data_IF_563740867089
#
_entry.id   IF_563740867089
#
_cell.length_a   1.000
_cell.length_b   1.000
_cell.length_c   1.000
_cell.angle_alpha   90.00
_cell.angle_beta   90.00
_cell.angle_gamma   90.00
#
_symmetry.space_group_name_H-M   'P 1'
#
loop_
_entity.id
_entity.type
_entity.pdbx_description
1 polymer ?
#
# COMPACT_ATOMS: atom_id res chain seq x y z
N UNK A 1 -80.61 -103.45 31.38
CA UNK A 1 -79.92 -103.25 32.60
C UNK A 1 -77.80 -103.94 31.66
N UNK A 2 -78.16 -105.49 31.15
CA UNK A 2 -76.91 -105.20 30.82
C UNK A 2 -76.19 -104.98 29.31
N UNK A 3 -77.75 -105.09 28.69
CA UNK A 3 -77.47 -103.98 26.92
C UNK A 3 -77.45 -102.46 27.05
N UNK A 4 -77.82 -101.90 27.90
CA UNK A 4 -77.14 -100.58 28.62
C UNK A 4 -75.92 -100.45 29.02
N UNK A 5 -75.53 -101.01 29.78
CA UNK A 5 -74.18 -101.17 30.24
C UNK A 5 -72.89 -101.34 29.29
N UNK A 6 -73.47 -101.82 28.01
CA UNK A 6 -72.22 -102.08 26.85
C UNK A 6 -72.50 -101.42 25.82
N UNK A 7 -73.47 -100.34 25.78
CA UNK A 7 -73.46 -99.60 24.55
C UNK A 7 -72.89 -98.13 25.35
N UNK A 8 -72.92 -97.80 26.93
CA UNK A 8 -72.34 -96.92 27.50
C UNK A 8 -70.89 -96.95 27.23
N UNK A 9 -70.45 -98.47 27.92
CA UNK A 9 -69.18 -98.81 27.70
C UNK A 9 -68.67 -98.36 26.31
N UNK A 10 -69.01 -98.65 25.50
CA UNK A 10 -68.76 -98.28 23.78
C UNK A 10 -68.76 -97.01 23.42
N UNK A 11 -69.54 -96.36 23.86
CA UNK A 11 -70.02 -94.73 23.61
C UNK A 11 -68.73 -94.04 24.57
N UNK A 12 -68.46 -94.66 25.86
CA UNK A 12 -67.32 -94.09 26.64
C UNK A 12 -66.00 -94.21 25.92
N UNK A 13 -65.36 -95.39 25.92
CA UNK A 13 -64.59 -95.64 24.73
C UNK A 13 -64.44 -95.17 22.99
N UNK A 14 -65.59 -94.77 22.62
CA UNK A 14 -65.84 -94.00 21.37
C UNK A 14 -65.02 -92.37 21.54
N UNK A 15 -65.93 -92.24 22.67
CA UNK A 15 -65.48 -90.49 23.00
C UNK A 15 -64.18 -90.61 23.76
N UNK A 16 -63.79 -91.55 24.39
CA UNK A 16 -62.15 -91.50 24.77
C UNK A 16 -61.21 -91.43 23.60
N UNK A 17 -61.65 -91.94 22.84
CA UNK A 17 -61.28 -92.27 21.14
C UNK A 17 -60.79 -90.90 20.62
N UNK A 18 -62.49 -90.37 20.39
CA UNK A 18 -62.39 -88.77 20.10
C UNK A 18 -61.49 -88.16 20.47
N UNK A 19 -61.56 -87.83 22.14
CA UNK A 19 -60.78 -86.97 22.76
C UNK A 19 -59.30 -87.15 22.54
N UNK A 20 -59.21 -88.35 22.41
CA UNK A 20 -57.44 -88.78 22.31
C UNK A 20 -57.13 -88.21 20.43
N UNK A 21 -57.70 -88.85 19.48
CA UNK A 21 -57.42 -87.94 18.32
C UNK A 21 -57.56 -86.44 18.05
N UNK A 22 -58.26 -86.06 18.94
CA UNK A 22 -58.94 -84.16 18.88
C UNK A 22 -57.42 -83.44 19.82
N UNK A 23 -56.77 -84.25 20.68
CA UNK A 23 -55.64 -83.79 21.43
C UNK A 23 -54.66 -84.12 20.47
N UNK A 24 -54.67 -85.26 20.06
CA UNK A 24 -53.18 -85.71 18.80
C UNK A 24 -53.19 -84.61 17.73
N UNK A 25 -54.47 -84.13 16.60
CA UNK A 25 -54.51 -82.95 16.31
C UNK A 25 -53.90 -81.68 16.36
N UNK A 26 -54.48 -81.59 18.23
CA UNK A 26 -54.34 -80.41 18.51
C UNK A 26 -52.75 -80.49 18.85
N UNK A 27 -52.12 -81.60 19.14
CA UNK A 27 -50.49 -81.42 19.79
C UNK A 27 -50.08 -80.83 17.93
N UNK A 28 -50.62 -81.71 17.06
CA UNK A 28 -50.00 -81.44 15.47
C UNK A 28 -49.92 -80.35 15.12
N UNK A 29 -51.24 -79.79 15.28
CA UNK A 29 -51.18 -78.28 14.95
C UNK A 29 -50.69 -77.29 15.40
N UNK A 30 -50.24 -77.52 16.95
CA UNK A 30 -49.33 -76.60 17.74
C UNK A 30 -48.06 -76.75 17.43
N UNK A 31 -47.17 -78.70 17.04
CA UNK A 31 -46.20 -78.59 16.82
C UNK A 31 -45.70 -78.34 15.37
N UNK A 32 -47.02 -77.82 14.07
CA UNK A 32 -46.70 -77.43 12.86
C UNK A 32 -46.34 -75.83 13.25
N UNK A 33 -47.30 -75.08 14.24
CA UNK A 33 -47.44 -73.93 14.28
C UNK A 33 -45.93 -73.53 15.04
N UNK A 34 -45.33 -74.32 15.99
CA UNK A 34 -43.82 -73.55 16.90
C UNK A 34 -42.56 -74.21 15.29
N UNK A 35 -43.27 -74.78 14.30
CA UNK A 35 -42.27 -75.25 13.67
C UNK A 35 -42.32 -74.12 12.16
N UNK A 36 -43.63 -73.84 12.39
CA UNK A 36 -43.60 -72.56 11.21
C UNK A 36 -42.83 -70.77 11.64
N UNK A 37 -43.13 -71.23 13.43
CA UNK A 37 -42.84 -69.65 14.16
C UNK A 37 -41.34 -70.21 14.12
N UNK A 38 -40.97 -71.15 14.33
CA UNK A 38 -39.09 -71.33 14.61
C UNK A 38 -38.46 -71.10 12.92
N UNK A 39 -39.08 -71.42 11.37
CA UNK A 39 -38.54 -71.49 10.63
C UNK A 39 -38.38 -69.88 10.08
N UNK A 40 -39.67 -68.96 10.60
CA UNK A 40 -40.15 -67.68 10.42
C UNK A 40 -39.00 -66.32 11.42
N UNK A 41 -39.02 -66.95 12.38
CA UNK A 41 -38.16 -66.64 13.47
C UNK A 41 -36.26 -66.91 12.75
N UNK A 42 -36.40 -68.04 12.20
CA UNK A 42 -34.68 -67.96 11.13
C UNK A 42 -34.07 -67.57 10.33
N UNK A 43 -35.89 -67.01 9.37
CA UNK A 43 -35.71 -67.00 7.90
C UNK A 43 -35.46 -65.30 8.35
N UNK A 44 -36.05 -64.94 9.23
CA UNK A 44 -36.12 -63.34 9.73
C UNK A 44 -34.77 -62.96 10.04
N UNK A 45 -34.05 -63.60 10.97
CA UNK A 45 -32.64 -63.90 11.81
C UNK A 45 -31.85 -63.76 10.41
N UNK A 46 -32.08 -64.72 9.09
CA UNK A 46 -31.10 -64.66 7.94
C UNK A 46 -31.22 -63.16 7.07
N UNK A 47 -32.37 -62.61 6.87
CA UNK A 47 -32.78 -61.48 6.11
C UNK A 47 -32.31 -60.14 6.85
N UNK A 48 -32.16 -60.14 7.85
CA UNK A 48 -31.49 -59.13 8.98
C UNK A 48 -30.06 -59.34 9.05
N UNK A 49 -29.24 -60.86 9.24
CA UNK A 49 -27.93 -60.21 8.67
C UNK A 49 -27.63 -60.26 7.30
N UNK A 50 -28.58 -60.75 6.39
CA UNK A 50 -27.71 -60.21 4.78
C UNK A 50 -28.32 -58.69 4.80
N UNK A 51 -29.03 -58.03 5.44
CA UNK A 51 -28.78 -56.40 5.43
C UNK A 51 -27.92 -56.00 6.22
N UNK A 52 -27.54 -56.53 7.35
CA UNK A 52 -26.48 -55.80 8.05
C UNK A 52 -25.16 -55.89 7.22
N UNK A 53 -25.15 -57.21 6.57
CA UNK A 53 -24.02 -57.41 5.87
C UNK A 53 -24.09 -56.88 4.50
N UNK A 54 -25.08 -56.64 3.55
CA UNK A 54 -25.40 -55.34 2.47
C UNK A 54 -24.72 -54.34 3.21
N UNK A 55 -25.29 -53.30 4.13
CA UNK A 55 -24.97 -52.60 4.67
C UNK A 55 -23.87 -52.15 4.67
N UNK A 56 -22.99 -52.91 5.47
CA UNK A 56 -21.56 -52.76 5.54
C UNK A 56 -20.70 -53.30 4.36
N UNK A 57 -21.20 -53.73 3.48
CA UNK A 57 -20.88 -54.14 1.91
C UNK A 57 -20.42 -52.41 1.22
N UNK A 58 -21.53 -51.85 1.58
CA UNK A 58 -22.06 -50.23 0.94
C UNK A 58 -21.09 -49.52 1.57
N UNK A 59 -21.41 -49.96 3.10
CA UNK A 59 -20.08 -48.56 3.57
C UNK A 59 -18.52 -48.87 3.22
N UNK A 60 -17.75 -50.09 3.01
CA UNK A 60 -16.91 -50.36 2.67
C UNK A 60 -16.83 -49.87 1.15
N UNK A 61 -17.62 -50.02 0.19
CA UNK A 61 -17.68 -49.52 -0.87
C UNK A 61 -17.06 -48.07 -0.95
N UNK A 62 -18.01 -47.37 0.00
CA UNK A 62 -18.35 -45.38 0.00
C UNK A 62 -16.75 -45.39 0.39
N UNK A 63 -16.37 -45.89 2.02
CA UNK A 63 -15.21 -45.94 1.98
C UNK A 63 -13.63 -45.93 1.05
N UNK A 64 -13.98 -47.11 0.16
CA UNK A 64 -12.83 -46.96 -0.52
C UNK A 64 -12.98 -45.82 -1.59
N UNK A 65 -14.32 -45.66 -2.12
CA UNK A 65 -14.58 -45.00 -3.21
C UNK A 65 -13.63 -43.21 -3.01
N UNK A 66 -13.73 -42.58 -1.52
CA UNK A 66 -13.41 -41.72 -0.72
C UNK A 66 -11.71 -41.90 -0.81
N UNK A 67 -11.47 -43.08 -0.11
CA UNK A 67 -9.88 -43.14 -0.13
C UNK A 67 -8.81 -42.96 -1.53
N UNK A 68 -9.83 -43.68 -2.98
CA UNK A 68 -9.63 -43.22 -4.08
C UNK A 68 -9.48 -42.10 -4.58
N UNK A 69 -11.03 -41.78 -4.29
CA UNK A 69 -10.53 -39.68 -4.83
C UNK A 69 -9.45 -38.91 -4.00
N UNK A 70 -9.48 -39.54 -2.69
CA UNK A 70 -8.30 -38.46 -1.84
C UNK A 70 -7.12 -39.32 -2.45
N UNK A 71 -6.15 -40.52 -2.65
CA UNK A 71 -5.36 -40.47 -3.64
C UNK A 71 -5.18 -40.21 -5.19
N UNK A 72 -6.08 -39.40 -5.84
CA UNK A 72 -6.55 -39.26 -6.85
C UNK A 72 -6.15 -37.80 -7.02
N UNK A 73 -6.32 -36.56 -6.11
CA UNK A 73 -6.65 -35.89 -5.74
C UNK A 73 -4.87 -35.34 -5.25
N UNK A 74 -4.72 -36.18 -4.32
CA UNK A 74 -2.84 -35.93 -3.72
C UNK A 74 -1.85 -36.50 -5.01
N UNK A 75 -2.45 -37.45 -6.00
CA UNK A 75 -1.46 -37.54 -7.34
C UNK A 75 -1.80 -36.02 -8.26
N UNK A 76 -3.01 -35.82 -8.41
CA UNK A 76 -2.75 -34.61 -9.32
C UNK A 76 -2.42 -33.92 -8.54
N UNK A 77 -1.83 -33.12 -7.12
CA UNK A 77 -1.54 -32.14 -6.53
C UNK A 77 -0.53 -32.66 -6.77
N UNK A 78 0.32 -33.57 -6.55
CA UNK A 78 1.81 -33.67 -6.67
C UNK A 78 2.36 -33.04 -8.16
N UNK A 79 1.78 -33.72 -9.17
CA UNK A 79 2.10 -33.72 -10.68
C UNK A 79 1.60 -32.40 -10.72
N UNK A 80 0.89 -31.61 -10.34
CA UNK A 80 0.77 -29.96 -10.57
C UNK A 80 2.08 -29.00 -9.95
N UNK A 81 2.59 -29.44 -8.57
CA UNK A 81 3.39 -29.12 -7.82
C UNK A 81 4.98 -29.27 -8.65
N UNK A 82 4.68 -31.08 -9.23
CA UNK A 82 6.33 -31.01 -10.32
C UNK A 82 6.16 -30.35 -11.57
N UNK A 83 5.03 -30.39 -12.13
CA UNK A 83 5.13 -29.25 -13.35
C UNK A 83 5.14 -27.72 -12.91
N UNK A 84 4.90 -27.20 -11.95
CA UNK A 84 5.21 -25.78 -11.64
C UNK A 84 6.99 -25.72 -11.36
N UNK A 85 7.19 -26.93 -10.70
CA UNK A 85 8.42 -26.43 -10.27
C UNK A 85 9.62 -26.71 -11.85
N UNK A 86 8.90 -27.53 -12.58
CA UNK A 86 9.60 -27.49 -13.96
C UNK A 86 9.27 -25.84 -14.89
N UNK A 87 8.16 -25.82 -14.59
CA UNK A 87 7.85 -24.75 -15.60
C UNK A 87 8.66 -23.66 -14.86
N UNK A 88 9.22 -23.48 -13.37
CA UNK A 88 10.00 -22.45 -13.12
C UNK A 88 11.47 -22.18 -13.29
N UNK A 89 11.69 -23.70 -12.96
CA UNK A 89 13.19 -24.29 -14.06
C UNK A 89 13.62 -23.89 -15.04
N UNK A 90 12.74 -24.31 -15.65
CA UNK A 90 12.71 -24.06 -17.41
C UNK A 90 12.84 -22.16 -17.66
N UNK A 91 11.91 -21.42 -17.04
CA UNK A 91 12.12 -19.98 -17.48
C UNK A 91 13.05 -19.55 -16.56
N UNK A 92 13.99 -20.16 -15.34
CA UNK A 92 15.41 -19.92 -14.70
C UNK A 92 16.38 -20.11 -16.04
N UNK A 93 16.19 -21.23 -16.41
CA UNK A 93 17.39 -22.14 -17.55
C UNK A 93 17.19 -20.49 -18.99
N UNK A 94 16.31 -20.39 -19.22
CA UNK A 94 16.09 -19.15 -20.28
C UNK A 94 16.63 -17.73 -19.93
N UNK A 95 16.18 -17.40 -18.92
CA UNK A 95 16.86 -15.82 -18.07
C UNK A 95 18.23 -16.65 -18.17
N UNK A 96 18.91 -17.39 -17.63
CA UNK A 96 20.14 -17.62 -17.59
C UNK A 96 21.03 -17.59 -18.75
N UNK A 97 20.25 -18.55 -20.25
CA UNK A 97 20.99 -18.61 -21.09
C UNK A 97 21.06 -17.04 -21.82
N UNK A 98 19.77 -16.41 -21.56
CA UNK A 98 19.89 -14.44 -21.70
C UNK A 98 21.04 -14.16 -21.05
N UNK A 99 21.04 -14.14 -20.25
CA UNK A 99 22.05 -13.50 -19.45
C UNK A 99 23.63 -13.48 -19.63
N UNK A 100 23.86 -15.60 -20.17
CA UNK A 100 25.18 -15.84 -20.51
C UNK A 100 25.02 -15.26 -21.92
N UNK A 101 24.13 -15.02 -22.84
CA UNK A 101 24.27 -15.00 -24.29
C UNK A 101 24.78 -12.92 -24.14
N UNK A 102 24.27 -12.10 -23.04
CA UNK A 102 24.84 -10.84 -22.59
C UNK A 102 26.39 -10.50 -22.59
N UNK A 103 26.54 -11.68 -21.36
CA UNK A 103 27.88 -11.64 -21.33
C UNK A 103 29.31 -12.16 -22.00
N UNK A 104 28.86 -12.71 -22.82
CA UNK A 104 29.19 -13.50 -24.78
C UNK A 104 29.71 -12.10 -25.53
N UNK A 105 28.32 -11.65 -25.55
CA UNK A 105 28.64 -10.07 -26.46
C UNK A 105 29.66 -8.99 -25.54
N UNK A 106 29.17 -8.69 -24.27
CA UNK A 106 31.04 -7.82 -23.77
C UNK A 106 31.73 -8.25 -23.74
N UNK A 107 32.01 -9.36 -23.83
CA UNK A 107 33.54 -10.33 -23.56
C UNK A 107 34.26 -9.95 -25.04
N UNK A 108 33.03 -10.27 -26.25
CA UNK A 108 33.24 -9.64 -27.87
C UNK A 108 33.44 -8.35 -28.11
N UNK A 109 32.92 -7.50 -27.81
CA UNK A 109 33.09 -6.14 -27.64
C UNK A 109 34.50 -5.61 -26.72
N UNK A 110 34.63 -6.45 -25.78
CA UNK A 110 36.10 -5.64 -24.60
C UNK A 110 37.15 -6.18 -25.71
N UNK A 111 37.00 -7.47 -26.14
CA UNK A 111 38.21 -8.05 -26.99
C UNK A 111 38.18 -6.86 -28.57
N UNK A 112 37.51 -6.61 -29.20
CA UNK A 112 37.54 -5.89 -30.29
C UNK A 112 37.96 -4.49 -29.48
N UNK A 113 37.77 -4.03 -28.68
CA UNK A 113 37.84 -2.62 -27.97
C UNK A 113 39.23 -2.62 -27.91
N UNK A 114 40.10 -3.61 -26.62
CA UNK A 114 41.15 -3.73 -26.64
C UNK A 114 42.06 -4.37 -27.91
N UNK A 115 42.06 -4.73 -28.89
CA UNK A 115 42.62 -5.16 -30.23
C UNK A 115 42.54 -3.60 -30.69
N UNK A 116 41.64 -3.01 -31.04
CA UNK A 116 41.80 -1.44 -31.55
C UNK A 116 42.44 -0.54 -30.67
N UNK A 117 42.45 -0.48 -29.09
CA UNK A 117 43.82 -0.20 -28.47
C UNK A 117 45.31 -0.60 -28.72
N UNK A 118 45.09 -1.75 -28.86
CA UNK A 118 46.57 -2.23 -29.45
C UNK A 118 47.23 -1.81 -30.43
N UNK A 119 46.10 -2.00 -31.51
CA UNK A 119 46.65 -1.14 -33.19
C UNK A 119 47.02 0.06 -33.37
N UNK A 120 46.03 0.94 -32.37
CA UNK A 120 46.66 2.49 -31.69
C UNK A 120 47.95 2.47 -31.39
N UNK A 121 48.52 1.90 -30.07
CA UNK A 121 49.27 1.56 -29.25
C UNK A 121 50.27 1.40 -30.07
N UNK A 122 50.60 0.73 -30.96
CA UNK A 122 51.67 -0.09 -32.38
C UNK A 122 51.54 1.34 -33.13
N UNK A 123 50.57 1.83 -33.65
CA UNK A 123 51.05 3.06 -34.24
C UNK A 123 51.43 4.05 -33.89
N UNK A 124 50.91 4.47 -32.43
CA UNK A 124 51.50 5.44 -31.89
C UNK A 124 53.02 5.04 -32.00
N UNK A 125 53.66 3.99 -31.45
CA UNK A 125 55.24 3.87 -30.92
C UNK A 125 55.89 3.62 -32.64
N UNK A 126 55.07 3.49 -33.52
CA UNK A 126 55.86 3.39 -34.91
C UNK A 126 56.01 4.98 -35.33
N UNK A 127 54.73 5.86 -34.80
CA UNK A 127 55.25 7.21 -35.33
C UNK A 127 56.28 7.75 -34.23
N UNK A 128 56.38 7.55 -33.43
CA UNK A 128 57.54 7.74 -32.52
C UNK A 128 58.78 7.13 -32.86
N UNK A 129 59.09 6.24 -33.14
CA UNK A 129 59.84 5.68 -33.69
C UNK A 129 60.09 6.33 -34.97
N UNK A 130 59.69 6.83 -36.21
CA UNK A 130 59.68 7.55 -37.14
C UNK A 130 59.97 8.84 -36.99
N UNK A 131 59.53 9.58 -35.90
CA UNK A 131 60.27 10.45 -35.56
C UNK A 131 61.57 10.65 -34.96
N UNK A 132 61.72 9.88 -34.47
CA UNK A 132 63.07 9.78 -33.76
C UNK A 132 63.83 9.50 -34.77
N UNK A 133 63.90 9.01 -35.54
CA UNK A 133 64.66 8.58 -36.45
C UNK A 133 64.96 10.11 -37.83
N UNK A 134 63.69 10.70 -38.20
CA UNK A 134 63.63 11.80 -38.69
C UNK A 134 64.32 12.67 -37.68
N UNK A 135 64.31 13.11 -36.66
CA UNK A 135 65.18 13.79 -35.87
C UNK A 135 66.75 13.67 -36.08
N UNK A 136 67.04 12.65 -35.65
CA UNK A 136 68.27 11.71 -35.69
C UNK A 136 69.37 12.29 -36.87
N UNK A 137 68.64 11.93 -37.87
CA UNK A 137 68.74 12.21 -39.53
C UNK A 137 68.71 13.56 -39.60
N UNK A 138 67.76 14.29 -39.03
CA UNK A 138 68.22 15.96 -39.51
C UNK A 138 69.41 16.33 -38.83
N UNK A 139 69.49 16.48 -37.44
CA UNK A 139 70.72 16.33 -36.44
C UNK A 139 71.96 15.90 -37.51
N UNK A 140 72.14 14.61 -37.68
CA UNK A 140 73.11 14.05 -38.31
C UNK A 140 73.63 15.15 -39.85
N UNK A 141 72.33 15.59 -40.30
CA UNK A 141 72.46 16.69 -41.63
C UNK A 141 73.49 17.45 -40.97
N UNK A 142 72.78 18.48 -40.40
CA UNK A 142 73.38 19.74 -39.59
C UNK A 142 74.49 19.75 -38.78
N UNK A 143 75.15 18.31 -38.51
CA UNK A 143 76.38 18.51 -38.43
C UNK A 143 77.37 18.19 -39.35
N UNK A 144 76.66 17.41 -40.43
CA UNK A 144 77.73 17.34 -41.40
C UNK A 144 77.77 18.96 -42.23
N UNK A 145 76.79 19.41 -42.72
CA UNK A 145 76.59 20.97 -43.29
C UNK A 145 77.50 21.82 -42.20
N UNK A 146 77.42 22.01 -41.10
CA UNK A 146 78.63 22.40 -40.20
C UNK A 146 79.90 22.22 -40.47
N UNK A 147 79.97 21.04 -40.51
CA UNK A 147 81.61 20.38 -40.79
C UNK A 147 81.46 20.86 -42.42
N UNK A 148 81.37 20.55 -43.29
CA UNK A 148 81.47 21.18 -44.58
C UNK A 148 81.48 22.81 -44.53
N UNK A 149 80.67 23.67 -43.94
CA UNK A 149 80.75 24.61 -43.92
C UNK A 149 81.98 25.65 -43.24
N UNK A 150 82.73 24.87 -42.10
CA UNK A 150 84.07 24.61 -41.25
C UNK A 150 85.14 24.82 -42.32
N UNK A 151 84.90 23.50 -43.18
CA UNK A 151 86.34 23.12 -44.46
C UNK A 151 86.40 23.88 -45.25
N UNK A 152 85.23 24.67 -45.76
CA UNK A 152 85.04 25.79 -47.11
C UNK A 152 85.79 26.76 -46.84
N UNK A 153 85.19 27.32 -44.78
CA UNK A 153 85.51 28.62 -44.44
C UNK A 153 87.17 28.60 -44.31
N UNK A 154 87.90 27.53 -44.06
CA UNK A 154 89.09 27.04 -43.45
C UNK A 154 89.60 27.40 -45.45
N UNK A 155 89.12 26.93 -45.91
CA UNK A 155 89.88 26.79 -47.58
C UNK A 155 90.01 28.08 -48.06
N UNK A 156 89.02 29.31 -48.12
CA UNK A 156 88.90 30.56 -48.63
C UNK A 156 89.63 31.59 -47.41
N UNK A 157 89.37 31.32 -45.89
CA UNK A 157 90.74 31.87 -45.21
C UNK A 157 92.24 31.66 -45.57
N UNK A 158 92.25 30.26 -46.17
CA UNK A 158 93.83 30.15 -46.49
C UNK A 158 94.31 30.70 -47.81
N UNK A 159 92.92 30.60 -48.88
CA UNK A 159 93.49 31.33 -50.34
C UNK A 159 93.49 32.81 -50.15
N UNK A 160 92.55 33.45 -49.31
CA UNK A 160 92.73 34.83 -48.66
C UNK A 160 93.96 34.81 -48.22
N UNK A 161 94.79 34.42 -47.09
CA UNK A 161 95.92 34.49 -46.57
C UNK A 161 97.36 34.27 -47.60
N UNK A 162 97.03 33.37 -48.75
CA UNK A 162 98.18 33.50 -49.67
C UNK A 162 98.04 34.75 -50.26
N UNK A 163 97.07 35.37 -50.78
CA UNK A 163 96.77 36.30 -51.97
C UNK A 163 96.77 37.61 -51.09
N UNK A 164 96.36 37.63 -49.97
CA UNK A 164 96.91 38.44 -48.65
C UNK A 164 98.84 38.78 -48.65
N UNK A 165 99.39 37.72 -48.25
CA UNK A 165 100.80 37.25 -48.28
C UNK A 165 101.54 38.45 -49.58
N UNK A 166 100.84 37.59 -50.88
CA UNK A 166 101.24 38.19 -52.37
C UNK A 166 101.18 39.99 -52.45
N UNK A 167 99.65 40.21 -52.36
CA UNK A 167 99.47 42.16 -52.35
C UNK A 167 99.81 42.47 -51.60
N UNK A 168 100.12 42.48 -50.15
CA UNK A 168 100.84 42.90 -49.05
C UNK A 168 102.35 43.09 -49.50
N UNK A 169 103.03 42.09 -49.88
CA UNK A 169 104.27 42.17 -50.70
C UNK A 169 104.77 43.52 -51.72
N UNK A 170 103.44 43.49 -52.36
CA UNK A 170 103.10 44.90 -53.48
C UNK A 170 102.90 46.22 -53.49
N UNK A 171 102.26 46.47 -52.55
CA UNK A 171 101.11 47.46 -51.85
C UNK A 171 101.52 47.96 -51.01
N UNK A 172 102.78 48.00 -50.06
CA UNK A 172 102.94 47.96 -48.77
C UNK A 172 102.56 49.66 -48.21
N UNK A 173 102.89 49.89 -48.61
CA UNK A 173 102.96 52.11 -48.70
C UNK A 173 101.43 52.44 -49.01
N UNK A 174 100.81 52.39 -50.09
CA UNK A 174 99.39 53.27 -50.19
C UNK A 174 97.85 52.31 -49.92
N UNK A 175 98.04 51.08 -49.14
CA UNK A 175 97.61 50.38 -49.30
C UNK A 175 97.42 50.70 -47.31
N UNK A 176 98.34 50.65 -46.50
CA UNK A 176 98.28 50.68 -45.47
C UNK A 176 97.79 51.39 -44.68
N UNK A 177 97.78 53.14 -45.62
CA UNK A 177 97.11 54.57 -45.37
C UNK A 177 95.56 54.45 -45.84
N UNK A 178 94.82 53.69 -46.11
CA UNK A 178 93.63 53.59 -46.33
C UNK A 178 93.63 52.34 -45.86
N UNK A 179 93.56 51.35 -45.91
CA UNK A 179 93.43 50.21 -44.69
C UNK A 179 93.16 50.66 -43.29
N UNK A 180 94.18 51.44 -42.66
CA UNK A 180 93.88 51.97 -41.44
C UNK A 180 92.08 53.16 -41.04
N UNK A 181 92.32 53.82 -42.04
CA UNK A 181 90.89 54.50 -41.87
C UNK A 181 89.72 53.50 -42.20
N UNK A 182 89.59 52.71 -43.13
CA UNK A 182 88.63 51.53 -43.52
C UNK A 182 88.20 50.64 -42.43
N UNK A 183 89.74 50.18 -41.27
CA UNK A 183 90.04 49.54 -40.57
C UNK A 183 88.91 50.36 -38.85
N UNK A 184 89.28 51.32 -38.85
CA UNK A 184 88.62 52.33 -38.04
C UNK A 184 87.54 52.36 -37.93
N UNK A 185 87.09 52.42 -39.55
CA UNK A 185 85.54 52.71 -39.65
C UNK A 185 84.84 51.53 -39.31
N UNK A 186 85.18 50.43 -40.00
CA UNK A 186 84.50 49.00 -39.57
C UNK A 186 84.32 48.65 -38.18
N UNK A 187 85.50 48.85 -37.49
CA UNK A 187 85.66 48.71 -36.12
C UNK A 187 84.61 49.70 -35.12
N UNK A 188 84.57 50.77 -35.99
CA UNK A 188 83.31 51.65 -35.00
C UNK A 188 81.77 51.52 -35.63
N UNK A 189 81.98 50.58 -36.66
CA UNK A 189 80.47 50.31 -36.93
C UNK A 189 80.38 49.08 -36.09
N UNK A 190 81.40 48.00 -36.30
CA UNK A 190 81.05 46.38 -35.67
C UNK A 190 80.74 46.97 -34.30
N UNK A 191 81.05 47.70 -33.47
CA UNK A 191 81.28 48.46 -31.66
C UNK A 191 79.96 48.95 -31.84
N UNK A 192 79.13 49.05 -32.71
CA UNK A 192 77.75 50.16 -32.86
C UNK A 192 76.74 48.51 -32.72
N UNK A 193 77.05 48.15 -33.72
CA UNK A 193 76.60 46.88 -33.91
C UNK A 193 77.03 45.99 -32.97
N UNK A 194 77.43 45.77 -32.13
CA UNK A 194 77.70 44.56 -31.22
C UNK A 194 77.17 45.15 -29.51
N UNK A 195 77.05 46.76 -29.70
CA UNK A 195 76.68 47.43 -28.77
C UNK A 195 74.58 46.85 -28.76
N UNK A 196 74.21 46.90 -29.86
CA UNK A 196 72.81 46.56 -30.56
C UNK A 196 72.85 45.28 -30.00
N UNK A 197 73.51 44.45 -30.47
CA UNK A 197 73.05 43.02 -30.43
C UNK A 197 73.29 42.66 -28.80
N UNK A 198 74.10 43.13 -28.25
CA UNK A 198 74.09 42.95 -26.51
C UNK A 198 72.43 43.20 -26.32
N UNK A 199 71.95 44.73 -26.81
CA UNK A 199 70.57 45.27 -26.26
C UNK A 199 69.63 44.07 -26.37
N UNK A 200 69.35 43.64 -27.49
CA UNK A 200 68.42 43.13 -28.06
C UNK A 200 68.32 41.65 -27.57
N UNK A 201 70.08 41.30 -26.96
CA UNK A 201 70.00 39.63 -26.11
C UNK A 201 69.20 39.94 -24.69
N UNK A 202 69.76 41.59 -24.29
CA UNK A 202 69.30 41.88 -23.06
C UNK A 202 67.73 41.43 -22.89
N UNK A 203 67.38 42.40 -23.92
CA UNK A 203 65.62 42.57 -24.64
C UNK A 203 65.04 41.17 -24.42
N UNK A 204 65.91 40.37 -25.32
CA UNK A 204 64.95 39.15 -25.24
C UNK A 204 65.18 38.15 -23.93
N UNK A 205 66.38 38.10 -23.20
CA UNK A 205 66.52 37.58 -21.62
C UNK A 205 65.28 37.42 -20.78
N UNK A 206 64.91 39.12 -21.23
CA UNK A 206 64.05 40.35 -20.72
C UNK A 206 62.20 39.67 -20.93
N UNK A 207 62.21 39.54 -22.15
CA UNK A 207 61.14 38.43 -22.89
C UNK A 207 60.82 37.40 -22.46
N UNK A 208 61.93 36.70 -22.30
CA UNK A 208 62.11 34.98 -22.20
C UNK A 208 61.52 35.22 -20.33
N UNK A 209 62.29 36.09 -19.69
CA UNK A 209 61.74 36.26 -18.13
C UNK A 209 60.17 36.59 -17.89
N UNK A 210 59.51 37.64 -18.84
CA UNK A 210 57.81 38.15 -18.40
C UNK A 210 57.36 36.53 -18.71
N UNK A 211 57.61 36.55 -19.80
CA UNK A 211 57.12 35.36 -20.60
C UNK A 211 56.90 33.79 -19.99
N UNK A 212 58.06 33.72 -19.14
CA UNK A 212 57.91 32.29 -18.44
C UNK A 212 57.21 32.42 -16.87
N UNK A 213 56.88 33.86 -16.21
CA UNK A 213 56.49 34.11 -15.76
C UNK A 213 55.17 34.48 -15.76
N UNK A 214 54.68 34.91 -17.17
CA UNK A 214 53.48 34.79 -17.45
C UNK A 214 52.44 33.03 -17.61
N UNK A 215 53.56 32.07 -18.09
CA UNK A 215 53.22 30.95 -18.55
C UNK A 215 53.11 30.01 -16.66
N UNK A 216 53.92 30.65 -15.47
CA UNK A 216 53.77 30.17 -14.22
C UNK A 216 52.11 30.55 -13.77
N UNK A 217 52.07 31.44 -14.12
CA UNK A 217 50.44 32.54 -13.41
C UNK A 217 49.56 31.33 -14.18
N UNK A 218 49.60 31.61 -15.83
CA UNK A 218 48.46 30.77 -16.41
C UNK A 218 48.31 29.28 -15.67
N UNK A 219 49.57 28.53 -15.34
CA UNK A 219 49.46 27.58 -14.47
C UNK A 219 48.86 27.45 -13.34
N UNK A 220 48.96 28.30 -12.79
CA UNK A 220 48.64 28.57 -11.51
C UNK A 220 46.76 29.13 -11.02
N UNK A 221 46.33 29.85 -11.94
CA UNK A 221 45.06 30.25 -13.02
C UNK A 221 44.30 28.89 -13.20
N UNK A 222 44.75 27.99 -14.40
CA UNK A 222 44.18 26.93 -15.04
C UNK A 222 44.15 25.31 -13.57
N UNK A 223 44.68 25.54 -12.49
CA UNK A 223 44.96 24.82 -11.66
C UNK A 223 43.97 25.06 -10.56
N UNK A 224 43.92 26.43 -10.47
CA UNK A 224 42.68 27.13 -9.45
C UNK A 224 41.24 26.84 -10.01
N UNK A 225 41.39 26.80 -11.56
CA UNK A 225 40.07 26.82 -12.33
C UNK A 225 39.62 25.19 -11.83
N UNK A 226 40.39 24.25 -12.54
CA UNK A 226 40.29 22.81 -12.03
C UNK A 226 39.67 22.34 -10.52
N UNK A 227 39.98 22.84 -9.45
CA UNK A 227 40.16 22.82 -8.11
C UNK A 227 38.65 23.48 -7.91
N UNK A 228 38.17 24.74 -8.59
CA UNK A 228 36.96 25.20 -8.38
C UNK A 228 36.06 24.82 -8.84
N UNK A 229 36.13 23.94 -10.14
CA UNK A 229 35.38 23.33 -11.02
C UNK A 229 35.01 21.92 -10.18
N UNK A 230 35.93 21.27 -9.32
CA UNK A 230 35.67 19.56 -8.69
C UNK A 230 35.11 19.91 -7.54
N UNK A 231 35.05 21.66 -6.62
CA UNK A 231 34.17 21.89 -5.83
C UNK A 231 32.81 22.34 -6.25
N UNK A 232 32.32 22.72 -7.08
CA UNK A 232 31.37 23.02 -7.72
C UNK A 232 30.70 22.04 -8.04
N UNK A 233 31.13 20.89 -8.85
CA UNK A 233 30.32 19.53 -8.85
C UNK A 233 30.07 18.70 -8.06
N UNK A 234 31.37 18.98 -6.53
CA UNK A 234 30.80 18.63 -5.38
C UNK A 234 29.54 19.35 -4.82
N UNK A 235 29.72 21.03 -4.86
CA UNK A 235 28.07 21.34 -4.62
C UNK A 235 27.00 20.90 -5.09
N UNK A 236 27.04 21.06 -6.28
CA UNK A 236 25.93 20.56 -7.00
C UNK A 236 25.44 19.19 -6.49
N UNK A 237 26.32 18.26 -6.58
CA UNK A 237 25.97 16.99 -5.74
C UNK A 237 24.99 17.05 -4.44
N UNK A 238 26.05 17.96 -3.42
CA UNK A 238 25.40 17.77 -2.44
C UNK A 238 23.75 18.44 -2.44
N UNK A 239 23.60 19.80 -3.37
CA UNK A 239 22.80 20.56 -4.12
C UNK A 239 21.34 19.54 -4.41
N UNK A 240 21.69 18.88 -4.83
CA UNK A 240 20.90 17.58 -5.50
C UNK A 240 20.25 16.80 -4.82
N UNK A 241 21.24 16.33 -3.67
CA UNK A 241 20.72 15.22 -2.39
C UNK A 241 20.21 15.84 -1.28
N UNK A 242 20.51 16.98 -1.15
CA UNK A 242 19.27 17.80 -0.01
C UNK A 242 18.49 18.31 -0.55
N UNK A 243 18.06 18.42 -1.77
CA UNK A 243 16.77 18.57 -2.65
C UNK A 243 16.32 17.81 -2.37
N UNK A 244 16.47 16.39 -2.74
CA UNK A 244 15.88 15.01 -2.50
C UNK A 244 15.15 14.52 -1.09
N UNK A 245 16.09 14.99 -0.45
CA UNK A 245 16.20 14.69 1.42
C UNK A 245 14.92 15.63 1.20
N UNK A 246 15.14 17.06 1.10
CA UNK A 246 13.73 17.95 1.32
C UNK A 246 12.40 17.39 0.55
N UNK A 247 12.52 16.86 -0.12
CA UNK A 247 11.32 16.42 -0.89
C UNK A 247 10.75 15.33 -0.40
N UNK A 248 11.29 14.26 -0.13
CA UNK A 248 11.27 12.64 0.81
C UNK A 248 10.77 13.72 2.20
N UNK A 249 10.85 14.54 2.91
CA UNK A 249 10.33 14.92 4.25
C UNK A 249 9.12 16.26 3.90
N UNK A 250 9.50 15.72 2.93
CA UNK A 250 7.85 16.98 2.36
C UNK A 250 6.56 15.77 2.47
N UNK A 251 7.27 15.35 1.25
CA UNK A 251 6.28 13.87 1.00
C UNK A 251 5.83 13.03 2.25
N UNK A 252 6.61 12.79 3.46
CA UNK A 252 6.92 12.66 4.66
C UNK A 252 5.58 13.12 5.58
N UNK A 253 5.43 14.15 5.54
CA UNK A 253 4.81 15.33 6.02
C UNK A 253 3.16 15.55 5.59
N UNK A 254 3.67 15.14 4.26
CA UNK A 254 2.39 15.61 3.92
C UNK A 254 1.06 13.73 4.37
N UNK A 255 1.84 12.95 4.32
CA UNK A 255 1.40 11.53 4.29
C UNK A 255 0.82 11.67 5.96
N UNK A 256 1.97 11.93 6.67
CA UNK A 256 1.64 12.22 8.37
C UNK A 256 0.28 13.31 8.71
N UNK A 257 0.28 14.38 8.01
CA UNK A 257 -0.84 15.14 7.89
C UNK A 257 -2.29 14.07 7.28
N UNK A 258 -2.36 13.43 6.74
CA UNK A 258 -3.19 12.70 6.14
C UNK A 258 -3.80 11.71 7.06
N UNK A 259 -2.60 10.71 7.39
CA UNK A 259 -2.95 10.40 8.45
C UNK A 259 -3.57 10.89 9.41
N UNK A 260 -3.20 11.65 10.46
CA UNK A 260 -3.91 12.59 10.81
C UNK A 260 -4.82 12.69 11.44
N UNK A 261 -5.62 13.47 9.55
CA UNK A 261 -7.03 13.64 9.42
C UNK A 261 -7.79 12.59 9.85
N UNK A 262 -7.32 11.05 8.99
CA UNK A 262 -8.38 10.55 9.16
C UNK A 262 -8.34 9.62 10.89
N UNK A 263 -6.81 9.90 11.54
CA UNK A 263 -7.37 9.33 13.18
C UNK A 263 -8.05 10.42 13.54
N UNK A 264 -8.11 11.87 13.43
CA UNK A 264 -9.26 13.08 13.64
C UNK A 264 -10.42 12.71 13.55
N UNK A 265 -10.74 12.15 12.29
CA UNK A 265 -12.24 11.18 11.64
C UNK A 265 -12.88 10.20 12.64
N UNK A 266 -11.85 9.22 12.45
CA UNK A 266 -12.29 8.31 13.91
C UNK A 266 -12.38 8.38 14.73
N UNK A 267 -11.29 9.51 16.06
CA UNK A 267 -11.44 9.91 16.95
C UNK A 267 -12.96 10.66 17.32
N UNK A 268 -13.57 11.39 16.24
CA UNK A 268 -15.02 12.37 15.93
C UNK A 268 -16.00 10.59 15.88
N UNK A 269 -16.00 10.14 15.18
CA UNK A 269 -16.68 8.81 14.83
C UNK A 269 -16.94 7.65 16.55
N UNK A 270 -15.91 7.72 16.48
CA UNK A 270 -16.09 6.96 18.23
C UNK A 270 -16.59 7.97 19.28
N UNK A 271 -16.35 8.85 19.56
CA UNK A 271 -17.25 10.06 20.74
C UNK A 271 -18.75 10.10 19.86
N UNK A 272 -19.17 10.12 18.96
CA UNK A 272 -20.36 10.06 18.41
C UNK A 272 -20.84 8.55 18.81
N UNK A 273 -19.98 7.57 18.28
CA UNK A 273 -20.94 6.29 18.85
C UNK A 273 -20.68 6.06 20.29
N UNK A 274 -19.54 6.90 21.54
CA UNK A 274 -19.87 6.48 22.92
C UNK A 274 -21.13 7.51 22.85
N UNK A 275 -21.43 8.87 22.73
CA UNK A 275 -22.55 9.47 22.74
C UNK A 275 -24.19 8.91 22.52
N UNK A 276 -24.35 7.93 21.11
CA UNK A 276 -25.06 6.98 21.06
C UNK A 276 -25.18 5.92 22.38
N UNK A 277 -24.20 5.71 22.65
CA UNK A 277 -24.26 4.11 23.52
C UNK A 277 -24.73 4.61 24.86
N UNK A 278 -24.50 6.13 25.18
CA UNK A 278 -25.22 6.87 26.64
C UNK A 278 -26.38 6.63 26.73
N UNK A 279 -26.53 7.18 25.10
CA UNK A 279 -27.84 7.79 25.26
C UNK A 279 -29.21 6.70 24.84
N UNK A 280 -28.88 5.61 24.35
CA UNK A 280 -29.20 4.16 24.67
C UNK A 280 -29.49 3.75 25.63
N UNK A 281 -28.26 3.69 26.36
CA UNK A 281 -28.40 3.00 27.73
C UNK A 281 -29.43 3.89 28.51
N UNK A 282 -29.06 5.34 28.29
CA UNK A 282 -30.46 5.61 29.22
C UNK A 282 -31.92 5.55 28.86
N UNK A 283 -32.05 5.45 27.88
CA UNK A 283 -32.96 5.66 27.26
C UNK A 283 -33.82 4.08 27.67
N UNK A 284 -32.72 2.86 27.40
CA UNK A 284 -32.91 1.71 28.20
C UNK A 284 -33.47 1.62 29.63
N UNK A 285 -32.63 2.46 30.58
CA UNK A 285 -32.80 2.51 31.87
C UNK A 285 -34.35 3.18 32.00
N UNK A 286 -34.84 4.24 31.12
CA UNK A 286 -36.09 4.68 31.64
C UNK A 286 -37.23 3.37 31.21
N UNK A 287 -37.13 2.73 30.12
CA UNK A 287 -37.95 1.57 29.67
C UNK A 287 -37.95 0.86 31.05
N UNK A 288 -37.15 0.49 31.17
CA UNK A 288 -36.99 -0.45 32.25
C UNK A 288 -37.47 -0.29 33.57
N UNK A 289 -37.95 0.92 33.87
CA UNK A 289 -38.27 2.06 35.03
C UNK A 289 -39.50 1.71 34.66
N UNK A 290 -40.28 2.03 33.42
CA UNK A 290 -41.63 2.30 32.82
C UNK A 290 -41.80 0.76 33.73
N UNK A 291 -41.37 -0.52 32.69
CA UNK A 291 -41.64 -1.70 32.66
C UNK A 291 -41.90 -2.28 34.14
N UNK A 292 -41.13 -1.94 34.97
CA UNK A 292 -40.81 -2.26 36.89
C UNK A 292 -42.11 -1.64 37.09
N UNK A 293 -42.56 -0.11 36.77
CA UNK A 293 -43.96 0.46 37.34
C UNK A 293 -44.93 -0.66 36.82
N UNK A 294 -45.41 -0.56 35.87
CA UNK A 294 -46.42 -1.33 35.10
C UNK A 294 -46.54 -2.92 35.35
N UNK A 295 -45.25 -3.28 35.78
CA UNK A 295 -45.17 -4.68 36.67
C UNK A 295 -45.58 -4.82 38.02
N UNK A 296 -45.38 -3.75 38.73
CA UNK A 296 -45.74 -3.32 40.00
C UNK A 296 -47.50 -2.50 40.27
N UNK A 297 -47.89 -2.26 39.24
CA UNK A 297 -48.75 -1.84 39.05
C UNK A 297 -49.81 -2.60 38.70
N UNK A 298 -49.34 -3.79 37.74
CA UNK A 298 -49.98 -5.15 37.53
C UNK A 298 -50.26 -6.46 38.82
N UNK A 299 -49.02 -6.31 39.61
CA UNK A 299 -49.11 -7.20 40.72
C UNK A 299 -49.94 -6.67 41.81
N UNK A 300 -50.17 -4.64 41.76
CA UNK A 300 -51.04 -3.92 43.03
C UNK A 300 -52.50 -4.99 42.54
N UNK A 301 -53.00 -4.71 41.32
CA UNK A 301 -54.41 -4.53 40.76
C UNK A 301 -54.27 -6.37 40.86
N UNK A 302 -53.45 -7.18 40.62
CA UNK A 302 -53.97 -8.62 41.13
C UNK A 302 -53.94 -8.91 42.40
N UNK A 303 -53.31 -8.23 43.40
CA UNK A 303 -53.57 -8.28 44.51
C UNK A 303 -55.25 -7.85 45.44
N UNK A 304 -55.67 -6.81 44.59
CA UNK A 304 -57.12 -6.50 44.40
C UNK A 304 -57.84 -6.69 43.83
N UNK A 305 -57.63 -7.88 42.63
CA UNK A 305 -58.58 -8.41 42.08
C UNK A 305 -58.75 -9.68 43.20
N UNK A 306 -57.62 -10.45 43.65
CA UNK A 306 -57.75 -11.84 44.99
C UNK A 306 -58.16 -11.50 46.54
N UNK A 307 -58.42 -9.70 46.66
CA UNK A 307 -58.87 -9.47 48.11
C UNK A 307 -60.48 -9.58 47.43
N UNK A 308 -60.92 -8.76 45.99
CA UNK A 308 -62.42 -8.55 45.84
C UNK A 308 -62.58 -10.06 45.87
N UNK A 309 -61.89 -11.27 44.40
CA UNK A 309 -62.95 -12.62 44.57
C UNK A 309 -62.89 -12.92 46.12
N UNK A 310 -61.77 -13.15 46.90
CA UNK A 310 -62.21 -13.45 48.54
C UNK A 310 -63.60 -12.99 49.11
N UNK A 311 -63.63 -11.37 48.80
CA UNK A 311 -64.50 -10.90 49.44
C UNK A 311 -65.90 -11.25 48.69
N UNK A 312 -65.34 -11.55 47.26
CA UNK A 312 -67.31 -11.99 46.58
C UNK A 312 -67.43 -13.56 46.66
N UNK A 313 -66.35 -14.83 47.10
CA UNK A 313 -66.60 -16.02 47.29
C UNK A 313 -67.46 -15.80 48.91
N UNK A 314 -66.74 -14.92 49.78
CA UNK A 314 -67.57 -14.92 51.13
C UNK A 314 -69.49 -14.09 51.31
N UNK A 315 -69.31 -13.25 50.14
CA UNK A 315 -71.02 -12.85 50.14
C UNK A 315 -71.51 -13.78 49.30
N UNK A 316 -70.88 -15.25 48.37
CA UNK A 316 -71.56 -15.96 47.90
C UNK A 316 -71.89 -16.85 48.64
N UNK A 317 -71.01 -17.02 49.86
CA UNK A 317 -70.94 -17.88 50.78
C UNK A 317 -72.33 -17.50 51.95
N UNK A 318 -72.34 -16.21 52.43
CA UNK A 318 -73.67 -15.46 53.11
C UNK A 318 -74.18 -15.96 52.36
N UNK A 319 -74.83 -15.96 51.36
CA UNK A 319 -75.96 -15.54 50.14
C UNK A 319 -76.23 -17.17 50.21
N UNK A 320 -75.23 -18.50 49.99
CA UNK A 320 -75.90 -19.74 50.20
C UNK A 320 -76.55 -20.31 51.71
N UNK A 321 -75.24 -19.68 52.67
CA UNK A 321 -76.25 -20.16 53.90
C UNK A 321 -77.38 -18.74 54.68
N UNK A 322 -77.74 -17.87 53.84
CA UNK A 322 -78.95 -17.35 54.50
C UNK A 322 -79.92 -17.96 53.17
N UNK A 323 -79.56 -18.11 52.24
CA UNK A 323 -80.79 -19.38 51.08
C UNK A 323 -80.99 -20.87 51.98
N UNK A 324 -79.53 -21.35 52.33
CA UNK A 324 -80.23 -22.77 53.43
C UNK A 324 -81.06 -22.13 54.49
N UNK A 325 -80.78 -21.59 55.08
CA UNK A 325 -81.66 -21.07 56.69
C UNK A 325 -83.09 -20.71 55.76
N UNK A 326 -83.16 -20.11 55.04
CA UNK A 326 -84.66 -20.30 54.00
C UNK A 326 -85.46 -21.14 53.59
N UNK A 327 -84.44 -22.02 53.12
CA UNK A 327 -85.52 -23.25 52.83
C UNK A 327 -85.60 -23.95 53.92
N UNK A 328 -84.74 -24.06 54.94
CA UNK A 328 -85.00 -24.83 56.22
C UNK A 328 -86.90 -24.17 56.76
N UNK A 329 -86.49 -22.85 56.80
CA UNK A 329 -87.98 -22.40 56.42
C UNK A 329 -88.97 -22.51 56.07
N UNK A 330 -88.97 -22.57 55.12
CA UNK A 330 -89.85 -23.54 54.27
C UNK A 330 -90.06 -24.98 54.28
N UNK A 331 -89.38 -25.92 54.81
CA UNK A 331 -89.62 -27.17 54.98
C UNK A 331 -90.25 -27.43 56.38
N UNK A 332 -90.31 -26.51 56.53
CA UNK A 332 -91.32 -26.39 58.22
C UNK A 332 -92.71 -26.17 58.24
N UNK A 333 -93.33 -27.42 57.68
CA UNK A 333 -94.74 -26.99 57.51
C UNK A 333 -95.26 -27.49 58.71
N UNK A 334 -96.46 -26.47 59.36
CA UNK A 334 -97.29 -26.39 60.94
C UNK A 334 -97.95 -28.11 60.71
N UNK A 335 -97.79 -28.76 61.06
CA UNK A 335 -98.62 -30.26 61.50
C UNK A 335 -99.49 -29.26 62.66
N UNK A 336 -101.51 -29.27 61.86
CA UNK A 336 -102.26 -28.21 62.15
C UNK A 336 -103.17 -29.31 63.00
N UNK A 337 -102.20 -30.02 64.32
CA UNK A 337 -103.11 -30.57 65.55
C UNK A 337 -102.46 -30.25 66.92
N UNK A 338 -101.71 -28.83 67.56
CA UNK A 338 -102.16 -28.73 68.78
C UNK A 338 -102.14 -26.95 68.92
N UNK A 339 -102.70 -26.71 69.75
CA UNK A 339 -103.52 -25.28 70.16
C UNK A 339 -101.99 -24.44 70.92
N UNK A 340 -101.19 -25.01 71.03
CA UNK A 340 -99.68 -24.52 72.08
C UNK A 340 -98.38 -24.09 70.49
N UNK A 341 -98.40 -24.40 69.48
CA UNK A 341 -97.72 -25.21 68.61
C UNK A 341 -97.49 -23.52 67.82
N UNK A 342 -98.37 -22.82 67.97
CA UNK A 342 -98.14 -21.28 66.73
C UNK A 342 -97.39 -20.34 67.39
N UNK A 343 -97.43 -20.22 68.86
CA UNK A 343 -96.26 -18.99 69.31
C UNK A 343 -95.02 -19.63 69.19
N UNK A 344 -94.67 -20.80 69.34
CA UNK A 344 -93.29 -21.48 69.51
C UNK A 344 -92.96 -21.17 67.98
N UNK A 345 -93.49 -21.59 66.89
CA UNK A 345 -93.13 -21.63 65.87
C UNK A 345 -93.17 -20.19 65.30
N UNK A 346 -93.81 -19.24 65.83
CA UNK A 346 -93.59 -17.70 65.43
C UNK A 346 -92.57 -17.13 65.99
N UNK A 347 -92.17 -17.50 67.21
CA UNK A 347 -90.90 -17.78 68.14
C UNK A 347 -89.70 -17.96 67.47
N UNK A 348 -89.09 -19.29 66.98
CA UNK A 348 -88.51 -19.91 66.10
C UNK A 348 -88.58 -19.15 64.78
N UNK A 349 -89.71 -19.13 64.06
CA UNK A 349 -89.25 -17.81 62.55
C UNK A 349 -88.32 -16.47 62.84
N UNK A 350 -88.94 -16.17 63.95
CA UNK A 350 -88.33 -14.66 64.40
C UNK A 350 -87.14 -14.75 64.86
N UNK A 351 -86.48 -15.87 65.40
CA UNK A 351 -85.37 -15.97 65.90
C UNK A 351 -84.16 -16.57 64.52
N UNK A 352 -84.33 -17.36 63.45
CA UNK A 352 -84.28 -17.41 62.01
C UNK A 352 -84.15 -16.17 61.38
N UNK A 353 -85.25 -15.81 61.67
CA UNK A 353 -85.09 -14.37 60.70
C UNK A 353 -83.72 -13.77 61.35
N UNK A 354 -83.64 -13.34 62.63
CA UNK A 354 -82.93 -12.93 63.43
C UNK A 354 -81.70 -13.11 63.16
N UNK A 355 -81.52 -14.44 62.61
CA UNK A 355 -80.04 -15.11 62.34
C UNK A 355 -79.86 -14.96 60.75
N UNK A 356 -80.49 -14.66 60.22
CA UNK A 356 -80.52 -14.16 58.76
C UNK A 356 -80.23 -12.93 58.56
N UNK A 357 -80.52 -12.15 59.45
CA UNK A 357 -80.33 -11.06 59.32
C UNK A 357 -78.83 -10.55 60.06
N UNK A 358 -78.73 -11.60 61.02
CA UNK A 358 -77.21 -11.69 61.75
C UNK A 358 -76.21 -12.26 60.52
N UNK A 359 -76.23 -13.30 59.82
CA UNK A 359 -75.63 -13.66 59.00
C UNK A 359 -75.30 -12.48 57.70
N UNK A 360 -76.38 -11.89 57.07
CA UNK A 360 -76.15 -10.65 55.84
C UNK A 360 -75.34 -9.15 56.92
N UNK A 361 -76.09 -9.44 58.18
CA UNK A 361 -75.50 -8.18 58.72
C UNK A 361 -73.87 -8.13 58.73
N UNK A 362 -73.38 -9.41 59.40
CA UNK A 362 -71.82 -10.17 59.39
C UNK A 362 -71.31 -9.89 58.23
N UNK A 363 -71.80 -10.16 56.90
CA UNK A 363 -71.30 -10.46 55.33
C UNK A 363 -71.12 -8.67 54.92
N UNK A 364 -72.42 -7.81 55.32
CA UNK A 364 -71.97 -6.52 55.01
C UNK A 364 -71.15 -5.48 55.44
N UNK A 365 -70.79 -5.59 56.86
CA UNK A 365 -69.38 -5.56 57.54
C UNK A 365 -68.07 -5.86 56.98
N UNK A 366 -68.09 -7.36 56.43
CA UNK A 366 -67.00 -7.70 55.88
C UNK A 366 -67.22 -7.59 54.59
N UNK A 367 -67.79 -6.47 54.07
CA UNK A 367 -67.78 -6.07 52.67
C UNK A 367 -67.49 -4.24 52.49
N UNK A 368 -66.61 -3.24 53.40
CA UNK A 368 -66.85 -2.45 53.17
C UNK A 368 -66.67 -1.14 52.11
N UNK A 369 -66.60 -1.65 50.51
CA UNK A 369 -66.54 -1.10 49.59
C UNK A 369 -67.92 -0.63 48.84
N UNK A 370 -69.45 -1.31 49.27
CA UNK A 370 -70.28 -0.60 48.65
C UNK A 370 -70.51 1.29 48.55
N UNK A 371 -69.88 1.98 49.81
CA UNK A 371 -69.94 2.90 49.93
C UNK A 371 -68.99 3.94 48.96
N UNK A 372 -67.99 3.35 48.33
CA UNK A 372 -66.88 4.02 47.97
C UNK A 372 -67.50 4.48 46.10
N UNK A 373 -68.29 3.56 45.64
CA UNK A 373 -69.06 3.79 44.20
C UNK A 373 -69.80 4.46 44.15
N UNK A 374 -70.51 5.01 45.13
CA UNK A 374 -71.65 6.03 45.07
C UNK A 374 -71.04 7.68 45.37
N UNK A 375 -69.93 8.16 45.20
CA UNK A 375 -69.15 8.83 45.86
C UNK A 375 -67.87 9.77 44.91
N UNK A 376 -67.98 8.68 44.34
CA UNK A 376 -66.66 9.30 42.87
C UNK A 376 -67.44 9.54 41.56
N UNK A 377 -68.39 10.49 41.61
CA UNK A 377 -69.53 10.89 40.62
C UNK A 377 -69.85 12.21 40.70
N UNK A 378 -68.34 13.23 41.32
CA UNK A 378 -68.58 14.61 41.66
C UNK A 378 -66.98 15.49 42.31
N UNK A 379 -66.01 15.41 41.66
CA UNK A 379 -65.27 16.46 42.13
C UNK A 379 -63.44 15.61 41.55
N UNK A 380 -63.11 16.07 40.20
CA UNK A 380 -63.24 17.58 39.65
C UNK A 380 -62.49 17.67 39.06
N UNK A 381 -62.75 18.40 37.58
CA UNK A 381 -62.02 19.54 36.77
C UNK A 381 -61.38 20.61 37.38
N UNK A 382 -59.44 20.40 37.02
CA UNK A 382 -59.21 21.65 36.75
C UNK A 382 -57.88 21.49 36.78
N UNK A 383 -56.75 21.88 35.73
CA UNK A 383 -55.30 22.21 35.54
C UNK A 383 -54.80 23.12 36.53
N UNK A 384 -53.36 23.40 36.22
CA UNK A 384 -53.14 23.52 34.58
C UNK A 384 -51.05 23.19 34.88
N UNK A 385 -50.40 23.69 33.68
CA UNK A 385 -49.54 24.49 33.34
C UNK A 385 -47.83 24.18 33.69
N UNK A 386 -47.11 24.04 32.31
CA UNK A 386 -45.91 24.08 32.23
C UNK A 386 -45.05 24.47 30.77
N UNK A 387 -45.42 25.61 30.19
CA UNK A 387 -44.38 26.70 29.34
C UNK A 387 -44.36 25.78 28.58
N UNK A 388 -44.75 26.59 27.52
CA UNK A 388 -43.82 26.68 26.27
C UNK A 388 -42.88 28.19 26.66
N UNK A 389 -42.33 28.73 25.78
CA UNK A 389 -41.71 28.18 24.46
C UNK A 389 -40.48 28.67 24.08
N UNK A 390 -40.24 28.88 22.65
CA UNK A 390 -39.19 29.90 21.88
C UNK A 390 -37.49 29.16 21.52
N UNK A 391 -36.82 29.40 21.09
CA UNK A 391 -36.82 30.46 20.09
C UNK A 391 -35.76 30.46 18.94
N UNK A 392 -35.98 30.30 17.41
CA UNK A 392 -35.72 30.94 16.33
C UNK A 392 -34.08 30.11 16.18
N UNK A 393 -33.62 30.03 14.61
CA UNK A 393 -32.08 29.91 14.78
C UNK A 393 -31.50 31.08 14.56
N UNK A 394 -29.98 31.14 14.43
CA UNK A 394 -29.35 32.60 14.33
C UNK A 394 -28.59 31.76 13.09
N UNK A 395 -29.14 32.58 12.00
CA UNK A 395 -28.32 33.30 10.87
C UNK A 395 -27.67 34.52 11.17
N UNK A 396 -26.37 35.00 10.68
CA UNK A 396 -25.67 35.68 10.66
C UNK A 396 -24.24 36.38 11.11
N UNK A 397 -23.16 36.23 10.95
CA UNK A 397 -21.80 36.70 11.20
C UNK A 397 -21.10 36.96 9.59
N UNK A 398 -21.46 38.00 8.73
CA UNK A 398 -20.33 38.64 7.70
C UNK A 398 -19.93 39.92 8.93
N UNK A 399 -18.24 39.63 8.84
CA UNK A 399 -17.43 40.34 8.52
C UNK A 399 -15.92 39.62 8.91
N UNK A 400 -15.24 39.61 8.11
CA UNK A 400 -13.87 40.15 7.97
C UNK A 400 -13.09 39.57 6.15
N UNK A 401 -12.59 41.03 6.17
CA UNK A 401 -11.82 41.02 4.46
C UNK A 401 -10.71 40.04 4.31
N UNK A 402 -10.60 39.70 3.14
CA UNK A 402 -9.51 39.05 2.24
C UNK A 402 -8.21 39.83 2.34
N UNK A 403 -7.03 39.62 2.97
CA UNK A 403 -6.03 39.87 2.99
C UNK A 403 -5.61 40.32 1.00
N UNK A 404 -5.75 41.37 0.40
CA UNK A 404 -4.75 41.43 -0.50
C UNK A 404 -3.39 41.10 -0.72
N UNK A 405 -4.01 40.28 -2.41
CA UNK A 405 -2.72 40.34 -2.92
C UNK A 405 -1.35 39.90 -2.50
N UNK A 406 -0.82 39.09 -2.13
CA UNK A 406 0.19 38.19 -2.74
C UNK A 406 0.65 38.19 -4.39
N UNK A 407 1.23 39.27 -4.74
CA UNK A 407 2.06 39.63 -5.59
C UNK A 407 3.18 38.30 -5.76
N UNK A 408 3.00 37.53 -6.99
CA UNK A 408 4.06 35.98 -6.99
C UNK A 408 5.35 36.42 -7.22
N UNK A 409 6.33 36.16 -6.15
CA UNK A 409 7.46 36.06 -6.02
C UNK A 409 8.53 36.82 -7.38
N UNK A 410 8.93 37.71 -7.54
CA UNK A 410 9.64 37.66 -8.49
C UNK A 410 11.25 37.84 -7.98
N UNK A 411 12.36 36.84 -8.72
CA UNK A 411 13.48 36.75 -8.11
C UNK A 411 14.14 38.16 -8.23
N UNK A 412 14.73 38.11 -6.75
CA UNK A 412 15.65 39.31 -6.36
C UNK A 412 14.87 39.78 -4.81
N UNK A 413 13.58 39.70 -4.52
CA UNK A 413 13.18 40.52 -3.59
C UNK A 413 13.80 40.48 -1.75
N UNK A 414 14.63 38.87 -2.18
CA UNK A 414 15.47 38.74 -0.59
C UNK A 414 16.50 39.47 -0.30
N UNK A 415 17.03 40.56 -1.64
CA UNK A 415 18.37 41.61 -0.79
C UNK A 415 19.31 40.60 -1.32
N UNK A 416 19.84 39.05 -1.27
CA UNK A 416 20.78 38.29 -1.63
C UNK A 416 21.62 38.41 -3.15
N UNK A 417 20.65 39.57 -4.06
CA UNK A 417 21.06 39.51 -5.33
C UNK A 417 20.97 40.95 -5.16
N UNK A 418 22.09 42.11 -5.64
CA UNK A 418 21.65 43.32 -5.69
C UNK A 418 21.16 43.59 -7.20
N UNK A 419 20.07 44.53 -7.22
CA UNK A 419 19.30 45.08 -8.14
C UNK A 419 20.41 45.65 -9.37
N UNK A 420 20.08 45.29 -10.75
CA UNK A 420 21.04 46.21 -11.53
C UNK A 420 20.25 46.96 -12.07
N UNK A 421 20.85 48.00 -11.56
CA UNK A 421 20.88 49.71 -12.20
C UNK A 421 20.98 48.94 -13.51
N UNK A 422 20.13 49.96 -14.25
CA UNK A 422 20.64 49.85 -15.55
C UNK A 422 21.62 50.95 -15.88
N UNK A 423 23.18 50.84 -15.84
CA UNK A 423 23.81 51.15 -16.20
C UNK A 423 24.11 51.09 -17.82
N UNK A 424 23.86 51.86 -18.92
CA UNK A 424 24.13 51.49 -20.27
C UNK A 424 25.54 51.71 -20.26
N UNK A 425 26.32 50.79 -21.22
CA UNK A 425 27.57 50.47 -20.65
C UNK A 425 27.78 51.55 -22.06
N UNK A 426 28.99 51.86 -21.28
CA UNK A 426 29.90 52.88 -22.18
C UNK A 426 30.51 52.14 -23.52
N UNK A 427 29.91 53.33 -24.74
CA UNK A 427 30.66 52.72 -26.36
C UNK A 427 31.97 52.55 -26.46
N UNK A 428 32.80 52.86 -25.73
CA UNK A 428 34.64 52.35 -26.07
C UNK A 428 34.92 50.97 -25.94
N UNK A 429 33.94 50.23 -24.48
CA UNK A 429 34.54 49.08 -24.08
C UNK A 429 34.13 47.64 -25.12
N UNK A 430 33.12 48.06 -26.06
CA UNK A 430 32.63 47.27 -26.87
C UNK A 430 33.54 46.89 -28.38
N UNK A 431 34.69 47.85 -28.24
CA UNK A 431 35.57 47.76 -29.71
C UNK A 431 36.64 46.48 -29.57
N UNK A 432 36.67 45.64 -28.42
CA UNK A 432 37.93 44.60 -27.92
C UNK A 432 36.91 43.02 -27.57
N UNK A 433 35.77 43.17 -28.59
CA UNK A 433 35.62 41.64 -28.29
C UNK A 433 34.88 41.30 -29.64
N UNK A 434 35.46 40.32 -29.79
CA UNK A 434 34.93 39.82 -31.23
C UNK A 434 34.18 39.18 -32.12
N UNK A 435 33.24 39.00 -33.28
CA UNK A 435 32.16 38.90 -33.89
C UNK A 435 31.18 37.80 -33.44
N UNK A 436 31.73 36.83 -32.69
CA UNK A 436 30.68 35.81 -32.59
C UNK A 436 29.82 35.82 -31.30
N UNK A 437 29.82 36.95 -30.20
CA UNK A 437 29.22 37.13 -28.98
C UNK A 437 28.20 38.07 -29.58
N UNK A 438 28.11 39.14 -30.41
CA UNK A 438 27.27 39.85 -30.77
C UNK A 438 25.52 39.82 -30.93
N UNK A 439 25.59 38.19 -31.36
CA UNK A 439 23.92 38.12 -31.33
C UNK A 439 23.51 37.58 -29.90
N UNK A 440 22.75 38.28 -29.57
CA UNK A 440 21.60 38.01 -28.53
C UNK A 440 20.11 38.56 -29.62
N UNK A 441 19.13 37.28 -28.61
CA UNK A 441 17.67 37.48 -28.97
C UNK A 441 17.17 37.03 -30.22
N UNK A 442 16.93 35.47 -30.18
CA UNK A 442 15.63 34.59 -31.18
C UNK A 442 14.29 34.83 -30.48
N UNK A 443 13.59 34.71 -31.26
CA UNK A 443 11.94 34.91 -31.19
C UNK A 443 11.62 34.09 -31.72
N UNK A 444 10.38 33.95 -30.47
CA UNK A 444 9.46 32.56 -31.17
C UNK A 444 8.67 32.68 -32.38
N UNK A 445 8.86 31.23 -33.16
CA UNK A 445 8.36 30.78 -34.01
C UNK A 445 7.14 29.82 -34.14
N UNK A 446 6.28 29.35 -34.26
CA UNK A 446 5.59 27.72 -34.07
C UNK A 446 5.38 27.45 -35.30
N UNK A 447 6.03 26.66 -35.81
CA UNK A 447 4.84 25.14 -36.78
C UNK A 447 5.02 25.00 -38.28
N UNK A 448 4.69 24.43 -38.52
CA UNK A 448 5.04 22.72 -39.03
C UNK A 448 5.27 22.45 -40.54
N UNK A 449 6.24 21.39 -40.59
CA UNK A 449 6.03 20.81 -41.80
C UNK A 449 6.88 19.14 -42.11
N UNK A 450 6.69 18.48 -42.25
CA UNK A 450 6.90 17.15 -42.24
C UNK A 450 6.95 16.57 -43.69
N UNK A 451 8.18 16.33 -44.09
CA UNK A 451 8.56 14.90 -44.81
C UNK A 451 10.49 14.37 -44.80
N UNK A 452 9.92 13.29 -44.87
CA UNK A 452 10.98 12.19 -44.77
C UNK A 452 11.46 12.19 -45.78
N UNK A 453 13.14 11.50 -45.72
CA UNK A 453 13.48 10.48 -46.50
C UNK A 453 14.87 11.19 -46.85
N UNK A 454 15.75 10.27 -46.86
CA UNK A 454 17.42 9.76 -47.55
C UNK A 454 18.27 10.49 -47.63
N UNK A 455 19.21 9.28 -46.80
CA UNK A 455 20.59 8.85 -47.12
C UNK A 455 21.33 9.50 -47.83
N UNK A 456 22.88 8.83 -47.46
CA UNK A 456 23.89 10.16 -47.11
C UNK A 456 24.61 10.10 -48.25
N UNK A 457 25.50 11.29 -48.64
CA UNK A 457 26.16 11.03 -50.12
C UNK A 457 27.96 10.82 -49.50
N UNK A 458 28.29 9.73 -49.16
CA UNK A 458 29.76 9.49 -50.07
C UNK A 458 31.07 10.58 -49.88
N UNK A 459 32.02 10.38 -48.75
CA UNK A 459 33.13 11.20 -48.44
C UNK A 459 33.96 11.39 -49.95
N UNK A 460 34.32 12.39 -50.95
CA UNK A 460 35.35 12.67 -51.85
C UNK A 460 36.92 13.37 -51.59
N UNK A 461 37.85 11.97 -52.13
CA UNK A 461 39.08 12.00 -51.23
C UNK A 461 39.89 13.03 -51.87
N UNK A 462 41.02 13.44 -50.55
CA UNK A 462 41.53 14.86 -51.60
C UNK A 462 42.52 14.22 -52.23
N UNK A 463 43.08 14.77 -53.41
CA UNK A 463 44.18 14.15 -53.94
C UNK A 463 45.23 15.29 -54.07
N UNK A 464 46.47 14.95 -53.38
CA UNK A 464 47.71 16.21 -53.33
C UNK A 464 48.57 16.27 -54.58
N UNK A 465 48.89 17.26 -55.36
CA UNK A 465 49.51 17.75 -56.20
C UNK A 465 50.56 16.73 -56.62
N UNK A 466 50.96 16.62 -57.78
CA UNK A 466 51.97 16.03 -58.94
C UNK A 466 53.10 16.91 -59.35
N UNK A 467 54.44 16.84 -58.60
CA UNK A 467 55.61 17.35 -59.44
C UNK A 467 56.29 16.57 -60.84
N UNK A 468 56.37 18.10 -61.50
CA UNK A 468 56.95 17.81 -62.55
C UNK A 468 58.29 18.04 -63.12
N UNK A 469 58.73 16.93 -63.32
CA UNK A 469 60.29 17.04 -63.59
C UNK A 469 60.43 17.20 -64.96
N UNK A 470 61.02 18.06 -65.45
CA UNK A 470 61.58 18.52 -66.67
C UNK A 470 62.75 19.09 -66.35
N UNK A 471 63.91 18.17 -67.49
CA UNK A 471 64.90 18.62 -67.65
C UNK A 471 65.55 17.15 -68.67
N UNK A 472 66.84 17.77 -69.44
CA UNK A 472 67.59 17.42 -70.53
C UNK A 472 68.21 16.20 -70.07
#
# INVERSE_FOLDING_TARGET
MRLDSQYQRKWDELAVQEKLFRQEFEQLANNKKEIVAFLKRTLNQKVDEITELNEQLQSLQLAKEVEKDAFEAQLAQVRHEFQETKDQLTTENIILGGKLAALEEFRLQKEELTEKFTTLEDQLRKQESDYKDYVYNLEKKSVLDKDRLRKEIIQRVNLVATEYRKVATSQMWDTTKRAIVENNTVTLQLSKISRQGAQLLQENEQLKGTRDELCKQLDLLENAQKVMARHSRGHRKIILMLTEKCREQQQGTVEAEQLRLQLSQLEQGLRQLQQDTQMLRSQRDQLNLQLERQQAEAQQLQRELTEEQKVRANLEAALAQATFILQDVLQMQPDEEDSDSDVVFQLQLKEMLHQVLAVLSSAVVLSPRLAVYLNQESQAHSPPKGSQPGTQPPKMGSLRQPPSSITPYQPGDLGLVPRRAHIPPNPEDLRLLSHTTRVGTFRVHSSPEIHTSGSPKRFKKFSLPEVSLLSK
#
